data_IF_927335500435
#
_entry.id   IF_927335500435
#
_cell.length_a   1.000
_cell.length_b   1.000
_cell.length_c   1.000
_cell.angle_alpha   90.00
_cell.angle_beta   90.00
_cell.angle_gamma   90.00
#
_symmetry.space_group_name_H-M   'P 1'
#
loop_
_entity.id
_entity.type
_entity.pdbx_description
1 polymer ?
#
# COMPACT_ATOMS: atom_id res chain seq x y z
N UNK A 1 -3.88 60.36 -31.90
CA UNK A 1 -2.30 61.32 -31.88
C UNK A 1 -1.42 61.05 -31.28
N UNK A 2 -0.18 60.35 -32.39
CA UNK A 2 0.79 60.86 -32.89
C UNK A 2 1.69 60.88 -32.25
N UNK A 3 2.87 59.56 -32.37
CA UNK A 3 3.66 59.79 -33.71
C UNK A 3 5.14 60.59 -33.26
N UNK A 4 6.94 60.63 -32.96
CA UNK A 4 6.67 60.04 -34.34
C UNK A 4 8.24 58.76 -34.42
N UNK A 5 8.83 57.87 -35.03
CA UNK A 5 9.72 57.82 -36.12
C UNK A 5 10.89 58.17 -35.92
N UNK A 6 11.94 57.48 -36.68
CA UNK A 6 13.23 57.48 -37.02
C UNK A 6 14.85 56.56 -36.31
N UNK A 7 15.13 55.81 -36.90
CA UNK A 7 16.64 55.43 -37.33
C UNK A 7 18.31 55.55 -36.02
N UNK A 8 18.70 54.22 -36.25
CA UNK A 8 19.60 54.12 -37.22
C UNK A 8 20.84 54.59 -36.39
N UNK A 9 22.41 53.57 -36.00
CA UNK A 9 23.84 53.86 -35.61
C UNK A 9 23.86 52.77 -34.81
N UNK A 10 24.62 51.62 -34.99
CA UNK A 10 25.91 51.51 -35.83
C UNK A 10 26.85 50.61 -36.40
N UNK A 11 27.70 50.91 -37.08
CA UNK A 11 28.95 50.61 -38.20
C UNK A 11 30.05 50.29 -37.86
N UNK A 12 30.20 49.30 -37.65
CA UNK A 12 32.23 48.70 -37.81
C UNK A 12 32.46 48.66 -39.50
N UNK A 13 34.05 49.64 -39.44
CA UNK A 13 34.29 49.66 -40.74
C UNK A 13 35.27 48.80 -41.01
N UNK A 14 35.65 48.40 -42.54
CA UNK A 14 36.68 48.74 -42.99
C UNK A 14 36.36 48.15 -44.79
N UNK A 15 36.40 49.49 -45.88
CA UNK A 15 36.62 49.34 -47.08
C UNK A 15 38.05 49.80 -47.24
N UNK A 16 38.45 48.22 -48.15
CA UNK A 16 39.55 49.19 -49.20
C UNK A 16 40.85 50.08 -49.14
N UNK A 17 41.89 49.20 -49.34
CA UNK A 17 42.81 50.14 -50.32
C UNK A 17 43.61 49.30 -51.10
N UNK A 18 44.09 49.81 -52.29
CA UNK A 18 44.53 49.14 -53.43
C UNK A 18 45.97 49.61 -53.50
N UNK A 19 46.71 49.18 -53.93
CA UNK A 19 47.74 49.09 -55.18
C UNK A 19 49.36 49.43 -54.92
N UNK A 20 50.23 48.57 -55.79
CA UNK A 20 51.33 48.76 -56.27
C UNK A 20 52.82 48.20 -55.08
N UNK A 21 53.51 47.22 -55.52
CA UNK A 21 54.79 47.55 -55.49
C UNK A 21 55.15 46.33 -56.08
N UNK A 22 56.15 46.92 -57.48
CA UNK A 22 57.04 46.49 -58.34
C UNK A 22 58.36 45.89 -57.42
N UNK A 23 58.61 45.13 -58.45
CA UNK A 23 60.03 44.18 -57.66
C UNK A 23 60.65 42.85 -58.34
N UNK A 24 61.96 43.17 -59.45
CA UNK A 24 62.46 42.49 -60.21
C UNK A 24 62.70 41.00 -59.72
N UNK A 25 62.59 39.34 -60.17
CA UNK A 25 63.46 38.34 -59.80
C UNK A 25 63.52 37.95 -61.58
N UNK A 26 64.29 37.64 -62.04
CA UNK A 26 64.27 37.03 -63.54
C UNK A 26 65.34 36.14 -62.86
N UNK A 27 65.79 34.97 -64.48
CA UNK A 27 66.13 33.80 -64.53
C UNK A 27 66.11 32.54 -63.13
N UNK A 28 66.06 31.44 -64.03
CA UNK A 28 66.06 30.14 -63.64
C UNK A 28 65.75 29.26 -64.53
N UNK A 29 66.15 28.35 -65.75
CA UNK A 29 65.12 27.76 -66.48
C UNK A 29 65.69 26.02 -65.44
N UNK A 30 64.70 25.37 -66.36
CA UNK A 30 64.58 23.87 -66.76
C UNK A 30 63.96 22.83 -65.20
N UNK A 31 62.65 22.39 -65.62
CA UNK A 31 62.50 21.50 -65.79
C UNK A 31 61.44 20.99 -66.05
N UNK A 32 60.85 20.30 -67.18
CA UNK A 32 59.65 20.01 -67.37
C UNK A 32 59.58 18.65 -67.00
N UNK A 33 58.69 19.01 -65.53
CA UNK A 33 58.24 17.05 -64.94
C UNK A 33 56.76 17.18 -65.55
N UNK A 34 56.48 16.73 -66.65
CA UNK A 34 54.87 16.41 -66.86
C UNK A 34 54.89 15.37 -65.57
N UNK A 35 53.94 15.97 -65.01
CA UNK A 35 53.13 14.71 -64.36
C UNK A 35 51.70 14.33 -65.21
N UNK A 36 52.24 12.95 -65.68
CA UNK A 36 51.16 11.94 -66.23
C UNK A 36 50.51 11.68 -65.21
N UNK A 37 49.10 12.74 -65.57
CA UNK A 37 48.01 12.47 -64.78
C UNK A 37 47.54 11.08 -64.98
N UNK A 38 47.96 10.27 -64.29
CA UNK A 38 47.76 8.83 -64.34
C UNK A 38 46.34 8.67 -64.24
N UNK A 39 45.80 8.33 -65.55
CA UNK A 39 44.06 8.20 -65.26
C UNK A 39 43.80 7.11 -64.17
N UNK A 40 43.14 7.18 -63.01
CA UNK A 40 42.90 5.98 -62.33
C UNK A 40 42.42 4.64 -62.85
N UNK A 41 42.91 3.84 -62.51
CA UNK A 41 42.72 2.83 -62.98
C UNK A 41 42.25 1.42 -62.59
N UNK A 42 41.94 0.48 -63.25
CA UNK A 42 41.84 -0.91 -62.29
C UNK A 42 43.55 -1.66 -61.91
N UNK A 43 44.41 -1.50 -62.92
CA UNK A 43 45.65 -1.78 -63.12
C UNK A 43 46.03 -1.57 -61.82
N UNK A 44 46.58 -0.32 -61.49
CA UNK A 44 46.96 0.31 -60.38
C UNK A 44 45.97 0.24 -59.31
N UNK A 45 45.01 -0.01 -59.16
CA UNK A 45 43.74 -0.03 -58.18
C UNK A 45 43.45 -1.32 -57.26
N UNK A 46 44.67 -2.10 -56.62
CA UNK A 46 44.28 -4.04 -56.17
C UNK A 46 43.18 -3.78 -55.27
N UNK A 47 42.17 -4.20 -55.33
CA UNK A 47 41.41 -4.94 -54.08
C UNK A 47 41.77 -6.05 -53.41
N UNK A 48 41.06 -6.11 -52.18
CA UNK A 48 41.79 -6.90 -51.35
C UNK A 48 40.67 -8.40 -51.14
N UNK A 49 40.97 -9.36 -50.12
CA UNK A 49 39.61 -10.11 -50.02
C UNK A 49 39.16 -10.76 -51.26
N UNK A 50 40.01 -11.32 -52.50
CA UNK A 50 39.07 -11.09 -53.57
C UNK A 50 38.41 -10.17 -54.22
N UNK A 51 38.12 -9.20 -53.76
CA UNK A 51 37.05 -8.11 -54.43
C UNK A 51 37.60 -8.32 -55.97
N UNK A 52 36.51 -7.61 -56.51
CA UNK A 52 36.48 -7.01 -58.15
C UNK A 52 37.11 -5.65 -58.17
N UNK A 53 37.61 -5.27 -58.81
CA UNK A 53 37.92 -3.94 -59.42
C UNK A 53 36.78 -3.58 -60.76
N UNK A 54 35.78 -2.53 -60.39
CA UNK A 54 35.74 -2.14 -61.15
C UNK A 54 35.40 -0.63 -61.63
N UNK A 55 34.94 -0.12 -62.43
CA UNK A 55 34.98 1.80 -62.80
C UNK A 55 33.78 1.76 -63.33
N UNK A 56 33.65 2.83 -62.04
CA UNK A 56 32.85 3.73 -61.87
C UNK A 56 32.43 4.96 -61.78
N UNK A 57 32.21 5.61 -63.60
CA UNK A 57 32.72 6.84 -63.74
C UNK A 57 34.33 6.50 -63.70
N UNK A 58 34.87 7.84 -63.67
CA UNK A 58 36.19 8.30 -63.80
C UNK A 58 36.93 7.46 -62.78
N UNK A 59 36.41 6.83 -61.95
CA UNK A 59 37.07 6.09 -60.60
C UNK A 59 37.05 4.81 -59.90
N UNK A 60 38.30 4.33 -60.16
CA UNK A 60 38.17 2.71 -59.51
C UNK A 60 37.46 2.38 -58.48
N UNK A 61 36.73 1.41 -57.87
CA UNK A 61 36.18 0.61 -57.03
C UNK A 61 36.06 -0.51 -56.52
N UNK A 62 36.26 -1.28 -55.70
CA UNK A 62 36.34 -2.52 -55.15
C UNK A 62 34.98 -2.85 -54.66
N UNK A 63 34.54 -3.60 -55.55
CA UNK A 63 33.21 -4.64 -55.27
C UNK A 63 33.24 -6.26 -54.29
N UNK A 64 33.10 -5.57 -53.17
CA UNK A 64 33.46 -6.58 -52.08
C UNK A 64 32.73 -7.80 -52.72
N UNK A 65 33.15 -8.71 -51.77
CA UNK A 65 32.09 -10.36 -51.44
C UNK A 65 31.36 -10.15 -49.82
N UNK A 66 30.51 -10.66 -49.50
CA UNK A 66 29.28 -10.34 -48.65
C UNK A 66 30.47 -10.36 -47.10
N UNK A 67 31.59 -11.18 -46.94
CA UNK A 67 31.99 -10.77 -45.83
C UNK A 67 32.86 -9.46 -45.59
N UNK A 68 33.38 -8.98 -46.52
CA UNK A 68 34.01 -7.99 -46.87
C UNK A 68 33.69 -6.69 -47.09
N UNK A 69 34.00 -5.40 -46.68
CA UNK A 69 33.87 -4.56 -46.96
C UNK A 69 34.96 -3.11 -47.24
N UNK A 70 34.74 -1.82 -47.10
CA UNK A 70 35.60 -0.79 -47.17
C UNK A 70 36.30 -0.86 -48.68
N UNK A 71 37.03 0.69 -49.03
CA UNK A 71 37.12 0.83 -50.00
C UNK A 71 38.65 0.08 -51.28
N UNK A 72 39.32 -0.94 -50.46
CA UNK A 72 39.64 -2.26 -51.20
C UNK A 72 39.30 -3.24 -50.51
N UNK A 73 38.11 -3.55 -50.17
CA UNK A 73 37.78 -5.21 -49.12
C UNK A 73 38.80 -5.24 -48.11
N UNK A 74 38.89 -4.32 -47.39
CA UNK A 74 39.93 -4.85 -46.54
C UNK A 74 39.48 -5.12 -45.25
N UNK A 75 38.15 -4.53 -44.73
CA UNK A 75 37.70 -5.21 -43.43
C UNK A 75 37.03 -6.07 -43.47
N UNK A 76 36.59 -7.00 -42.53
CA UNK A 76 35.64 -8.30 -42.34
C UNK A 76 34.55 -7.96 -41.56
N UNK A 77 33.26 -7.54 -42.45
CA UNK A 77 32.07 -7.04 -41.54
C UNK A 77 31.60 -8.20 -40.67
N UNK A 78 31.13 -7.11 -39.69
CA UNK A 78 31.04 -7.80 -37.95
C UNK A 78 29.95 -9.00 -38.09
N UNK A 79 29.24 -9.27 -38.67
CA UNK A 79 28.07 -10.32 -38.93
C UNK A 79 28.44 -11.50 -39.06
N UNK A 80 29.75 -11.54 -39.96
CA UNK A 80 30.29 -12.70 -40.46
C UNK A 80 31.02 -13.37 -39.08
N UNK A 81 31.78 -12.69 -38.49
CA UNK A 81 32.83 -12.98 -36.79
C UNK A 81 31.74 -13.27 -35.77
N UNK A 82 30.44 -12.48 -35.88
CA UNK A 82 29.81 -12.44 -34.57
C UNK A 82 28.85 -13.35 -34.55
N UNK A 83 28.87 -14.54 -34.28
CA UNK A 83 27.94 -15.37 -34.08
C UNK A 83 27.19 -15.57 -33.29
N UNK A 84 25.59 -15.23 -32.90
CA UNK A 84 24.41 -15.29 -32.09
C UNK A 84 24.06 -16.91 -31.44
N UNK A 85 23.98 -16.99 -30.39
CA UNK A 85 23.81 -18.54 -30.09
C UNK A 85 22.00 -18.62 -29.62
N UNK A 86 21.58 -20.27 -29.42
CA UNK A 86 19.88 -19.96 -28.99
C UNK A 86 19.50 -19.86 -30.16
N UNK A 87 19.79 -19.33 -31.68
CA UNK A 87 19.19 -19.75 -32.61
C UNK A 87 18.89 -18.08 -32.63
N UNK A 88 19.36 -17.06 -32.40
CA UNK A 88 19.37 -15.59 -32.75
C UNK A 88 20.02 -15.07 -33.71
N UNK A 89 19.20 -14.09 -34.19
CA UNK A 89 19.71 -13.20 -35.53
C UNK A 89 20.64 -12.47 -35.18
N UNK A 90 21.90 -12.37 -36.01
CA UNK A 90 22.85 -11.59 -36.30
C UNK A 90 21.91 -10.58 -37.21
N UNK A 91 21.95 -8.85 -36.64
CA UNK A 91 21.25 -7.98 -37.51
C UNK A 91 22.73 -6.92 -37.26
N UNK A 92 22.87 -6.14 -38.10
CA UNK A 92 24.07 -5.30 -38.23
C UNK A 92 24.57 -5.19 -39.81
N UNK A 93 25.33 -3.84 -39.91
CA UNK A 93 26.28 -3.46 -41.57
C UNK A 93 27.50 -3.99 -41.46
N UNK A 94 27.89 -2.76 -41.95
CA UNK A 94 29.63 -3.14 -42.11
C UNK A 94 30.62 -3.22 -40.52
N UNK A 95 29.75 -2.00 -40.03
CA UNK A 95 30.96 -1.79 -38.89
C UNK A 95 29.78 -2.22 -37.45
N UNK A 96 28.92 -2.74 -37.52
CA UNK A 96 28.66 -2.86 -36.02
C UNK A 96 27.25 -4.46 -36.15
N UNK A 97 27.93 -5.34 -35.20
CA UNK A 97 27.23 -6.47 -34.99
C UNK A 97 26.22 -6.59 -34.00
N UNK A 98 24.84 -6.73 -33.94
CA UNK A 98 24.14 -7.08 -32.67
C UNK A 98 23.53 -8.12 -32.69
N UNK A 99 23.11 -9.09 -31.78
CA UNK A 99 22.53 -10.50 -31.79
C UNK A 99 20.63 -10.03 -31.55
N UNK A 100 19.96 -10.46 -32.35
CA UNK A 100 18.62 -10.26 -31.91
C UNK A 100 18.24 -11.60 -31.58
N UNK A 101 17.95 -11.46 -29.78
CA UNK A 101 17.45 -12.83 -29.36
C UNK A 101 15.93 -13.34 -29.88
N UNK A 102 16.12 -14.91 -29.56
CA UNK A 102 14.60 -15.39 -29.71
C UNK A 102 13.87 -15.33 -27.90
N UNK A 103 12.74 -15.62 -28.30
CA UNK A 103 11.99 -15.22 -26.66
C UNK A 103 12.51 -16.12 -26.04
N UNK A 104 12.70 -15.60 -24.89
CA UNK A 104 13.22 -16.78 -23.97
C UNK A 104 15.09 -16.49 -23.41
N UNK A 105 15.44 -15.60 -24.39
CA UNK A 105 17.09 -15.60 -24.52
C UNK A 105 17.24 -14.08 -24.56
N UNK A 106 18.27 -13.91 -23.57
CA UNK A 106 19.24 -12.44 -23.56
C UNK A 106 20.47 -12.48 -23.45
N UNK A 107 21.26 -11.74 -23.61
CA UNK A 107 22.80 -11.72 -23.07
C UNK A 107 23.20 -11.10 -24.66
N UNK A 108 24.26 -10.91 -24.78
CA UNK A 108 25.26 -10.30 -26.00
C UNK A 108 25.10 -10.74 -27.10
N UNK A 109 25.23 -12.30 -27.05
CA UNK A 109 25.14 -13.48 -27.89
C UNK A 109 24.44 -14.04 -27.72
N UNK A 110 23.01 -14.03 -26.87
CA UNK A 110 21.94 -14.57 -26.47
C UNK A 110 22.30 -15.71 -25.71
N UNK A 111 23.50 -16.37 -25.06
CA UNK A 111 23.72 -16.77 -24.41
C UNK A 111 23.46 -17.32 -22.93
N UNK A 112 22.48 -16.11 -22.50
CA UNK A 112 21.80 -16.39 -21.31
C UNK A 112 20.36 -17.15 -21.70
N UNK A 113 19.44 -17.42 -20.86
CA UNK A 113 17.97 -17.62 -20.66
C UNK A 113 18.03 -16.40 -20.30
N UNK A 114 16.58 -15.61 -20.46
CA UNK A 114 15.94 -14.24 -20.13
C UNK A 114 15.38 -15.17 -18.11
N UNK A 115 15.67 -13.96 -17.11
CA UNK A 115 15.31 -14.93 -15.78
C UNK A 115 13.68 -14.96 -16.17
N UNK A 116 13.03 -15.67 -15.60
CA UNK A 116 11.86 -15.86 -15.70
C UNK A 116 10.99 -15.55 -14.29
N UNK A 117 10.62 -14.16 -14.49
CA UNK A 117 10.45 -13.90 -12.82
C UNK A 117 9.19 -14.96 -12.67
N UNK A 118 9.30 -15.40 -11.71
CA UNK A 118 7.90 -16.66 -10.84
C UNK A 118 6.34 -15.09 -10.92
N UNK A 119 7.05 -14.50 -10.76
CA UNK A 119 5.39 -13.74 -10.33
C UNK A 119 4.78 -13.17 -11.84
N UNK A 120 5.93 -13.21 -13.25
CA UNK A 120 4.95 -13.51 -14.51
C UNK A 120 4.56 -14.88 -15.18
N UNK A 121 4.81 -15.70 -14.15
CA UNK A 121 5.03 -17.12 -14.78
C UNK A 121 3.67 -17.51 -14.94
N UNK A 122 3.05 -17.83 -16.10
CA UNK A 122 1.45 -17.84 -16.36
C UNK A 122 0.65 -16.67 -16.95
N UNK A 123 1.66 -15.32 -16.82
CA UNK A 123 1.28 -14.13 -17.25
C UNK A 123 1.48 -14.12 -18.74
N UNK A 124 0.47 -14.35 -19.62
CA UNK A 124 0.61 -13.76 -21.26
C UNK A 124 -0.01 -12.50 -21.54
N UNK A 125 0.84 -11.89 -21.91
CA UNK A 125 0.50 -10.19 -22.37
C UNK A 125 -0.16 -10.01 -24.01
N UNK A 126 -1.08 -10.05 -24.31
CA UNK A 126 -1.63 -9.77 -26.31
C UNK A 126 -0.56 -8.78 -26.76
N UNK A 127 -0.46 -8.57 -27.68
CA UNK A 127 -0.18 -7.14 -28.88
C UNK A 127 1.30 -7.29 -28.67
N UNK A 128 2.41 -8.12 -28.23
CA UNK A 128 3.76 -7.39 -27.86
C UNK A 128 4.17 -6.61 -26.37
N UNK A 129 2.90 -6.37 -25.60
CA UNK A 129 2.92 -6.61 -24.44
C UNK A 129 4.12 -6.94 -23.78
N UNK A 130 4.45 -6.27 -22.37
CA UNK A 130 5.59 -7.00 -21.84
C UNK A 130 5.51 -7.31 -20.21
N UNK A 131 5.20 -8.08 -19.57
CA UNK A 131 5.00 -8.50 -18.32
C UNK A 131 5.85 -7.64 -17.38
N UNK A 132 5.69 -7.08 -16.55
CA UNK A 132 6.74 -6.36 -15.20
C UNK A 132 5.93 -6.48 -13.92
N UNK A 133 7.44 -6.42 -12.77
CA UNK A 133 6.31 -6.75 -11.46
C UNK A 133 6.65 -5.01 -11.31
N UNK A 134 5.11 -4.95 -10.79
CA UNK A 134 5.07 -3.71 -9.79
C UNK A 134 4.79 -4.16 -8.45
N UNK A 135 5.75 -3.74 -7.60
CA UNK A 135 5.55 -3.89 -6.13
C UNK A 135 5.56 -5.25 -6.20
N UNK A 136 4.41 -5.86 -5.32
CA UNK A 136 4.30 -7.33 -5.43
C UNK A 136 3.30 -8.13 -6.10
N UNK A 137 3.04 -7.35 -6.94
CA UNK A 137 1.84 -7.84 -8.21
C UNK A 137 2.75 -7.19 -9.87
N UNK A 138 2.15 -8.48 -10.59
CA UNK A 138 2.83 -8.56 -11.94
C UNK A 138 1.47 -7.88 -13.18
N UNK A 139 2.22 -6.61 -14.02
CA UNK A 139 1.47 -6.21 -14.57
C UNK A 139 1.26 -6.08 -15.86
N UNK A 140 1.03 -5.99 -16.86
CA UNK A 140 1.53 -6.25 -18.45
C UNK A 140 1.66 -4.34 -18.88
N UNK A 141 2.75 -4.36 -19.17
CA UNK A 141 3.15 -3.23 -20.12
C UNK A 141 3.03 -2.93 -21.57
N UNK A 142 1.54 -2.09 -21.76
CA UNK A 142 1.38 -2.25 -23.11
C UNK A 142 1.78 -1.84 -24.53
N UNK A 143 2.25 -2.13 -25.31
CA UNK A 143 3.07 -1.30 -25.96
C UNK A 143 1.82 -0.11 -26.89
N UNK A 144 2.48 0.92 -27.83
CA UNK A 144 1.39 1.97 -27.90
C UNK A 144 0.15 1.98 -29.17
N UNK A 145 -0.62 1.78 -28.47
CA UNK A 145 -1.75 1.70 -29.41
C UNK A 145 -2.62 0.26 -29.31
N UNK A 146 -2.35 -0.25 -27.67
CA UNK A 146 -2.82 -0.70 -27.11
C UNK A 146 -2.99 -0.41 -25.60
N UNK A 147 -4.29 -1.34 -24.44
CA UNK A 147 -4.88 -1.39 -23.55
C UNK A 147 -5.05 -2.44 -22.82
N UNK A 148 -5.47 -2.52 -21.60
CA UNK A 148 -6.38 -3.67 -21.28
C UNK A 148 -4.89 -3.85 -20.05
N UNK A 149 -5.21 -4.75 -18.72
CA UNK A 149 -4.60 -5.63 -18.29
C UNK A 149 -3.55 -6.59 -19.34
N UNK A 150 -4.12 -7.15 -19.91
CA UNK A 150 -3.34 -8.33 -20.68
C UNK A 150 -2.76 -7.48 -22.23
N UNK A 151 -3.32 -5.98 -22.44
CA UNK A 151 -2.72 -5.32 -23.62
C UNK A 151 -3.92 -5.81 -25.25
N UNK A 152 -5.09 -6.43 -24.61
CA UNK A 152 -6.19 -6.81 -25.34
C UNK A 152 -6.77 -5.66 -26.39
N UNK A 153 -6.75 -4.61 -25.94
CA UNK A 153 -7.59 -4.06 -26.41
C UNK A 153 -6.61 -2.60 -27.14
N UNK A 154 -7.28 -2.69 -28.68
CA UNK A 154 -6.60 -1.90 -29.30
C UNK A 154 -7.39 -0.22 -29.06
N UNK A 155 -6.34 0.58 -29.00
CA UNK A 155 -7.14 2.16 -28.57
C UNK A 155 -7.40 2.44 -29.85
N UNK A 156 -8.70 2.92 -29.75
CA UNK A 156 -9.35 3.49 -31.29
C UNK A 156 -9.23 4.57 -31.53
N UNK A 157 -8.45 5.20 -31.20
CA UNK A 157 -7.85 6.66 -31.78
C UNK A 157 -6.50 7.44 -31.64
N UNK A 158 -6.15 7.64 -33.21
CA UNK A 158 -4.49 8.28 -33.63
C UNK A 158 -4.04 9.90 -32.40
N UNK A 159 -5.17 10.05 -31.94
CA UNK A 159 -4.87 11.07 -31.23
C UNK A 159 -4.49 10.81 -29.55
N UNK A 160 -5.23 9.35 -29.25
CA UNK A 160 -4.49 9.28 -27.84
C UNK A 160 -3.45 8.09 -28.06
N UNK A 161 -2.68 7.79 -29.02
CA UNK A 161 -1.42 7.36 -29.21
C UNK A 161 -0.17 8.10 -29.24
N UNK A 162 -0.52 9.54 -28.78
CA UNK A 162 0.77 10.65 -28.61
C UNK A 162 0.28 11.40 -26.97
N UNK A 163 -0.78 10.93 -26.57
CA UNK A 163 -1.23 11.69 -24.80
C UNK A 163 -1.11 10.12 -24.08
N UNK A 164 0.05 10.19 -23.43
CA UNK A 164 0.56 9.58 -21.92
C UNK A 164 0.22 9.67 -20.66
N UNK A 165 -1.37 9.64 -20.38
CA UNK A 165 -2.10 9.79 -19.34
C UNK A 165 -1.28 9.20 -17.85
N UNK A 166 -0.98 9.98 -17.41
CA UNK A 166 0.10 9.01 -16.11
C UNK A 166 -1.43 9.11 -14.75
N UNK A 167 -0.31 7.95 -13.68
CA UNK A 167 -1.36 7.42 -12.39
C UNK A 167 -2.97 6.98 -12.44
N UNK A 168 -2.82 6.13 -13.92
CA UNK A 168 -3.84 5.43 -14.34
C UNK A 168 -4.81 6.25 -14.91
N UNK A 169 -4.57 7.35 -15.40
CA UNK A 169 -5.67 8.40 -16.34
C UNK A 169 -6.16 7.25 -17.52
N UNK A 170 -7.38 7.82 -18.19
CA UNK A 170 -7.33 7.21 -19.44
C UNK A 170 -7.98 8.06 -20.34
N UNK A 171 -7.14 8.07 -21.75
CA UNK A 171 -6.96 9.14 -22.68
C UNK A 171 -9.09 8.65 -23.22
N UNK A 172 -9.63 10.11 -23.83
CA UNK A 172 -10.90 9.89 -24.23
C UNK A 172 -10.78 11.22 -25.31
N UNK A 173 -11.32 10.74 -26.40
CA UNK A 173 -11.48 11.97 -27.52
C UNK A 173 -12.30 12.66 -27.00
N UNK A 174 -12.63 13.86 -26.92
CA UNK A 174 -13.54 15.11 -26.80
C UNK A 174 -13.55 16.34 -27.53
N UNK A 175 -14.26 16.35 -28.54
CA UNK A 175 -14.41 17.38 -29.92
C UNK A 175 -13.26 17.39 -30.13
N UNK A 176 -13.08 16.07 -31.25
CA UNK A 176 -11.23 16.09 -31.89
C UNK A 176 -10.15 16.50 -31.00
N UNK A 177 -10.25 16.47 -29.62
CA UNK A 177 -9.37 16.53 -28.99
C UNK A 177 -9.14 15.38 -27.83
N UNK A 178 -7.64 14.96 -27.97
CA UNK A 178 -7.47 14.12 -27.30
C UNK A 178 -6.93 14.42 -25.75
N UNK A 179 -8.19 14.15 -24.82
CA UNK A 179 -8.16 14.55 -23.09
C UNK A 179 -7.74 13.05 -22.10
N UNK A 180 -7.05 13.17 -21.16
CA UNK A 180 -6.98 12.34 -20.42
C UNK A 180 -7.80 12.69 -19.39
N UNK A 181 -8.96 11.46 -18.87
CA UNK A 181 -9.70 11.81 -17.90
C UNK A 181 -8.62 11.06 -17.13
N UNK A 182 -8.53 11.79 -15.35
CA UNK A 182 -7.85 11.22 -14.68
C UNK A 182 -8.37 10.75 -13.94
N UNK A 183 -8.43 9.68 -13.06
CA UNK A 183 -8.22 9.36 -12.02
C UNK A 183 -8.66 9.82 -11.03
N UNK A 184 -9.30 9.55 -9.87
CA UNK A 184 -9.92 9.80 -9.15
C UNK A 184 -8.53 10.02 -7.66
N UNK A 185 -8.75 11.38 -7.50
CA UNK A 185 -7.48 11.72 -6.34
C UNK A 185 -5.89 12.14 -7.47
N UNK A 186 -6.19 12.13 -8.26
CA UNK A 186 -5.33 13.14 -9.47
C UNK A 186 -6.16 14.17 -10.44
N UNK A 187 -5.29 15.28 -11.00
CA UNK A 187 -5.97 16.29 -12.18
C UNK A 187 -4.70 16.66 -13.15
N UNK A 188 -5.51 17.95 -13.59
CA UNK A 188 -4.43 18.28 -14.17
C UNK A 188 -4.49 17.62 -15.73
N UNK A 189 -3.53 18.18 -16.80
CA UNK A 189 -3.98 17.89 -18.66
C UNK A 189 -3.71 16.01 -18.68
N UNK A 190 -2.27 15.57 -17.94
CA UNK A 190 -1.81 14.50 -17.72
C UNK A 190 -1.85 13.92 -16.74
N UNK A 191 -2.93 14.48 -16.01
CA UNK A 191 -3.20 13.35 -14.47
C UNK A 191 -1.67 13.27 -14.04
N UNK A 192 -0.76 14.56 -13.92
CA UNK A 192 0.39 14.21 -12.85
C UNK A 192 0.10 14.68 -11.52
N UNK A 193 -0.94 15.76 -11.45
CA UNK A 193 -1.61 16.23 -10.11
C UNK A 193 -2.07 15.70 -9.17
N UNK A 194 -1.94 15.51 -7.91
CA UNK A 194 -2.33 14.82 -6.80
C UNK A 194 -3.34 15.25 -6.25
N UNK A 195 -4.34 14.83 -6.01
CA UNK A 195 -5.69 15.62 -5.37
C UNK A 195 -5.23 16.04 -3.62
N UNK A 196 -5.45 16.94 -2.64
CA UNK A 196 -5.33 16.86 -1.34
C UNK A 196 -6.32 17.07 -0.94
N UNK A 197 -6.56 16.88 0.21
CA UNK A 197 -7.77 17.27 1.28
C UNK A 197 -8.04 18.52 1.36
N UNK A 198 -7.16 19.65 0.59
CA UNK A 198 -8.24 21.07 0.19
C UNK A 198 -8.73 20.96 -1.61
N UNK A 199 -8.50 19.69 -2.09
CA UNK A 199 -8.99 19.42 -3.37
C UNK A 199 -10.68 18.22 -3.19
N UNK A 200 -10.78 17.78 -2.46
CA UNK A 200 -11.49 16.09 -2.26
C UNK A 200 -12.06 16.88 -1.20
N UNK A 201 -14.00 16.80 -1.49
CA UNK A 201 -14.96 16.67 -0.52
C UNK A 201 -15.13 15.18 -0.20
N UNK A 202 -15.39 14.71 0.94
CA UNK A 202 -16.04 13.61 1.39
C UNK A 202 -17.37 14.11 1.91
N UNK A 203 -17.94 13.06 1.19
CA UNK A 203 -19.35 13.28 1.74
C UNK A 203 -19.99 12.61 2.58
N UNK A 204 -21.07 12.82 3.38
CA UNK A 204 -21.59 11.79 4.40
C UNK A 204 -21.37 12.24 5.24
N UNK A 205 -20.59 12.78 5.81
CA UNK A 205 -19.55 13.01 6.87
C UNK A 205 -18.55 12.34 7.04
N UNK A 206 -17.47 11.64 5.71
CA UNK A 206 -16.53 11.18 5.52
C UNK A 206 -15.31 12.09 5.68
N UNK A 207 -14.90 11.41 6.48
CA UNK A 207 -13.41 12.44 7.28
C UNK A 207 -12.15 12.33 5.76
N UNK A 208 -11.85 13.22 5.70
CA UNK A 208 -10.46 13.17 4.90
C UNK A 208 -9.17 13.40 5.42
N UNK A 209 -8.51 11.81 5.18
CA UNK A 209 -7.25 12.13 5.94
C UNK A 209 -6.18 11.99 4.60
N UNK A 210 -4.85 12.16 4.81
CA UNK A 210 -3.90 12.27 3.90
C UNK A 210 -3.08 13.61 3.87
N UNK A 211 -1.70 13.30 4.62
CA UNK A 211 -0.76 14.41 4.45
C UNK A 211 0.05 14.85 2.77
N UNK A 212 -0.24 16.01 2.39
CA UNK A 212 0.39 16.29 1.36
C UNK A 212 0.55 15.34 -0.24
N UNK A 213 0.22 14.20 -0.28
CA UNK A 213 0.00 13.04 -1.49
C UNK A 213 -1.05 12.11 -1.35
N UNK A 214 -1.72 11.82 -0.80
CA UNK A 214 -2.30 11.14 -0.80
C UNK A 214 -3.81 11.03 0.08
N UNK A 215 -4.60 11.88 -0.54
CA UNK A 215 -6.33 12.21 -0.28
C UNK A 215 -6.97 10.94 -0.04
N UNK A 216 -7.45 10.23 1.06
CA UNK A 216 -8.22 9.71 0.77
C UNK A 216 -9.80 9.45 1.96
N UNK A 217 -11.06 9.38 1.70
CA UNK A 217 -12.03 9.79 2.17
C UNK A 217 -12.54 8.11 3.32
N UNK A 218 -12.03 8.22 4.85
CA UNK A 218 -12.80 7.41 5.91
C UNK A 218 -14.44 7.63 5.76
N UNK A 219 -15.04 6.70 5.22
CA UNK A 219 -16.16 6.85 5.40
C UNK A 219 -16.82 6.29 6.63
N UNK A 220 -18.16 7.22 7.23
CA UNK A 220 -18.66 6.27 8.12
C UNK A 220 -19.17 5.45 8.03
N UNK A 221 -19.62 4.56 9.32
CA UNK A 221 -20.64 3.17 8.96
C UNK A 221 -21.65 3.65 8.27
N UNK A 222 -21.98 2.95 6.92
CA UNK A 222 -23.47 3.31 6.33
C UNK A 222 -22.69 3.60 4.92
N UNK A 223 -21.36 3.84 4.69
CA UNK A 223 -21.28 4.71 3.14
C UNK A 223 -19.95 3.86 3.19
N UNK A 224 -19.93 3.91 1.52
CA UNK A 224 -18.50 3.53 0.76
C UNK A 224 -18.79 4.31 -0.17
N UNK A 225 -17.90 3.86 -1.14
CA UNK A 225 -17.58 4.61 -2.34
C UNK A 225 -15.92 5.90 -2.55
N UNK A 226 -15.50 5.90 -3.29
CA UNK A 226 -13.90 6.81 -3.12
C UNK A 226 -14.30 8.07 -2.29
N UNK A 227 -15.07 8.56 -2.45
CA UNK A 227 -15.97 10.21 -1.36
C UNK A 227 -16.93 9.76 -0.58
N UNK A 228 -17.58 8.24 -0.22
CA UNK A 228 -17.96 7.93 0.94
C UNK A 228 -19.72 8.60 0.38
N UNK A 229 -19.77 8.49 -1.24
CA UNK A 229 -21.26 8.96 -1.94
C UNK A 229 -22.26 7.68 -2.11
N UNK A 230 -21.41 6.64 -1.59
CA UNK A 230 -22.09 5.36 -1.88
C UNK A 230 -22.69 4.88 -0.47
N UNK A 231 -24.04 4.98 -0.45
CA UNK A 231 -24.79 4.83 0.57
C UNK A 231 -24.77 2.83 0.67
N UNK A 232 -24.04 2.18 1.75
CA UNK A 232 -24.16 0.48 1.91
C UNK A 232 -25.22 0.69 1.85
N UNK A 233 -26.64 0.06 0.72
CA UNK A 233 -27.84 -0.14 0.99
C UNK A 233 -27.88 -1.71 0.85
N UNK A 234 -29.01 -2.46 0.84
CA UNK A 234 -28.60 -4.10 0.09
C UNK A 234 -28.76 -4.02 -0.58
N UNK A 235 -29.65 -2.88 -1.53
CA UNK A 235 -29.80 -2.99 -3.37
C UNK A 235 -28.46 -2.72 -3.83
N UNK A 236 -27.26 -2.14 -3.41
CA UNK A 236 -26.02 -2.10 -4.06
C UNK A 236 -25.07 -3.33 -3.25
N UNK A 237 -24.92 -3.78 -2.16
CA UNK A 237 -24.52 -5.44 -1.79
C UNK A 237 -25.96 -6.11 -1.26
N UNK A 238 -26.22 -6.99 -2.44
CA UNK A 238 -27.52 -7.75 -1.65
C UNK A 238 -26.90 -8.74 -0.33
N UNK A 239 -28.05 -8.96 0.91
CA UNK A 239 -27.38 -10.30 1.60
C UNK A 239 -27.52 -11.02 1.01
N UNK A 240 -25.88 -11.83 1.50
CA UNK A 240 -25.82 -13.24 1.39
C UNK A 240 -26.36 -14.22 1.72
N UNK A 241 -26.51 -15.07 1.42
CA UNK A 241 -26.59 -16.81 1.97
C UNK A 241 -28.50 -16.62 3.02
N UNK A 242 -28.67 -16.19 2.11
CA UNK A 242 -30.62 -15.76 2.23
C UNK A 242 -31.28 -15.12 3.52
N UNK A 243 -29.89 -13.87 3.62
CA UNK A 243 -29.95 -13.31 4.83
C UNK A 243 -31.23 -11.48 4.04
N UNK A 244 -32.17 -11.37 4.86
CA UNK A 244 -33.24 -10.76 4.59
C UNK A 244 -32.71 -8.87 4.88
N UNK A 245 -32.93 -8.39 3.65
CA UNK A 245 -33.16 -6.76 3.94
C UNK A 245 -34.28 -6.26 4.54
N UNK A 246 -33.65 -5.87 6.07
CA UNK A 246 -35.04 -4.83 6.31
C UNK A 246 -34.55 -3.19 6.73
N UNK A 247 -35.37 -2.79 6.49
CA UNK A 247 -34.78 -1.46 6.32
C UNK A 247 -35.32 -0.86 8.09
N UNK A 248 -34.72 -0.49 9.04
CA UNK A 248 -35.61 0.05 10.38
C UNK A 248 -34.97 1.82 9.85
N UNK A 249 -36.34 2.92 10.33
CA UNK A 249 -36.00 4.09 10.43
C UNK A 249 -34.86 4.46 9.50
N UNK A 250 -34.52 4.37 8.02
CA UNK A 250 -33.66 4.65 7.03
C UNK A 250 -31.74 3.89 7.06
N UNK A 251 -31.84 3.00 7.97
CA UNK A 251 -30.66 1.77 8.07
C UNK A 251 -30.86 0.86 7.36
N UNK A 252 -30.71 0.49 6.29
CA UNK A 252 -31.05 -0.83 5.50
C UNK A 252 -30.26 -1.91 5.92
N UNK A 253 -30.41 -2.58 6.61
CA UNK A 253 -29.42 -3.95 7.19
C UNK A 253 -30.14 -4.99 7.14
N UNK A 254 -28.59 -6.10 6.79
CA UNK A 254 -29.25 -7.41 6.65
C UNK A 254 -28.96 -8.26 7.55
N UNK A 255 -30.74 -9.10 8.03
CA UNK A 255 -30.94 -9.97 8.81
C UNK A 255 -30.55 -11.16 8.51
N UNK A 256 -29.26 -11.92 9.47
CA UNK A 256 -28.88 -12.97 8.51
C UNK A 256 -29.65 -14.63 9.06
N UNK A 257 -29.51 -14.77 8.43
CA UNK A 257 -30.23 -16.93 8.79
C UNK A 257 -29.53 -16.93 9.78
N UNK A 258 -29.92 -18.46 10.59
CA UNK A 258 -29.10 -18.72 11.60
C UNK A 258 -27.27 -19.47 11.22
N UNK A 259 -26.55 -19.66 11.82
CA UNK A 259 -25.40 -19.91 11.09
C UNK A 259 -24.50 -19.04 10.41
N UNK A 260 -24.91 -17.66 9.96
CA UNK A 260 -24.12 -16.80 9.15
C UNK A 260 -24.07 -15.06 9.83
N UNK A 261 -22.85 -14.59 10.03
CA UNK A 261 -22.68 -13.51 10.31
C UNK A 261 -22.51 -12.26 9.27
N UNK A 262 -21.49 -11.29 9.64
CA UNK A 262 -21.25 -10.41 8.74
C UNK A 262 -22.52 -9.28 8.56
N UNK A 263 -22.03 -8.28 8.04
CA UNK A 263 -22.86 -6.84 7.47
C UNK A 263 -23.75 -7.41 6.24
N UNK A 264 -23.45 -8.07 5.40
CA UNK A 264 -24.24 -8.95 4.28
C UNK A 264 -24.43 -10.33 4.33
N UNK A 265 -23.99 -10.64 5.72
CA UNK A 265 -24.23 -12.03 5.72
C UNK A 265 -23.67 -13.12 4.91
N UNK A 266 -22.56 -12.84 4.50
CA UNK A 266 -21.20 -13.24 3.90
C UNK A 266 -20.18 -14.13 4.91
N UNK A 267 -20.12 -14.18 6.01
CA UNK A 267 -19.61 -14.74 6.24
C UNK A 267 -20.45 -16.05 7.73
N UNK A 268 -19.79 -17.41 7.35
CA UNK A 268 -20.52 -18.78 7.98
C UNK A 268 -20.10 -18.33 9.37
N UNK A 269 -21.02 -18.61 10.68
CA UNK A 269 -20.31 -18.56 11.87
C UNK A 269 -20.20 -20.25 12.33
N UNK A 270 -18.56 -20.29 12.00
CA UNK A 270 -18.11 -21.12 12.88
C UNK A 270 -18.31 -21.63 14.32
N UNK A 271 -18.73 -22.51 14.85
CA UNK A 271 -18.55 -22.62 16.07
C UNK A 271 -16.63 -23.07 16.36
N UNK A 272 -16.71 -21.92 17.29
CA UNK A 272 -15.21 -22.20 18.25
C UNK A 272 -15.08 -23.44 18.42
N UNK A 273 -13.95 -24.01 18.60
CA UNK A 273 -13.52 -25.01 19.59
C UNK A 273 -12.83 -24.79 20.60
N UNK A 274 -12.69 -25.76 21.76
CA UNK A 274 -12.08 -25.75 22.78
C UNK A 274 -10.72 -25.90 22.99
N UNK A 275 -10.25 -26.64 21.15
CA UNK A 275 -8.52 -26.55 21.19
C UNK A 275 -8.29 -25.09 21.08
N UNK A 276 -9.34 -24.35 20.45
CA UNK A 276 -8.68 -22.73 20.10
C UNK A 276 -8.33 -21.56 21.72
N UNK A 277 -8.60 -22.94 22.50
CA UNK A 277 -8.81 -21.79 24.11
C UNK A 277 -8.02 -22.33 24.59
N UNK A 278 -6.33 -22.36 25.40
CA UNK A 278 -6.16 -22.71 26.24
C UNK A 278 -6.48 -22.42 27.52
N UNK A 279 -7.25 -22.97 28.85
CA UNK A 279 -7.25 -22.56 29.89
C UNK A 279 -6.38 -22.78 30.72
N UNK A 280 -6.00 -21.86 31.68
CA UNK A 280 -4.69 -22.18 32.32
C UNK A 280 -5.63 -22.11 34.19
N UNK A 281 -4.30 -22.24 34.83
CA UNK A 281 -4.65 -22.92 36.29
C UNK A 281 -5.94 -23.12 36.85
N UNK A 282 -6.24 -23.90 36.26
CA UNK A 282 -7.19 -25.16 36.40
C UNK A 282 -9.22 -24.94 35.86
N UNK A 283 -8.50 -23.55 34.61
CA UNK A 283 -9.46 -23.40 34.34
C UNK A 283 -10.55 -24.63 33.06
N UNK A 284 -11.66 -24.33 33.40
CA UNK A 284 -12.00 -25.60 32.37
C UNK A 284 -12.43 -24.71 31.21
N UNK A 285 -12.21 -25.26 29.81
CA UNK A 285 -12.86 -24.84 28.56
C UNK A 285 -14.40 -25.18 28.39
N UNK A 286 -15.60 -24.28 28.30
CA UNK A 286 -16.84 -24.67 28.23
C UNK A 286 -17.09 -23.84 26.52
N UNK A 287 -18.54 -24.25 26.17
CA UNK A 287 -19.11 -23.50 24.94
C UNK A 287 -20.13 -22.59 25.62
N UNK A 288 -19.95 -21.69 24.90
CA UNK A 288 -21.04 -20.19 24.98
C UNK A 288 -21.84 -20.15 23.55
N UNK A 289 -22.83 -20.89 23.25
CA UNK A 289 -23.21 -20.98 21.91
C UNK A 289 -22.05 -21.49 21.13
N UNK A 290 -21.76 -20.56 20.29
CA UNK A 290 -20.38 -20.41 19.30
C UNK A 290 -19.13 -20.14 19.50
N UNK A 291 -18.99 -19.55 20.83
CA UNK A 291 -17.95 -19.19 21.47
C UNK A 291 -17.01 -20.11 22.51
N UNK A 292 -15.91 -20.35 22.55
CA UNK A 292 -15.20 -20.81 23.61
C UNK A 292 -14.97 -20.10 24.63
N UNK A 293 -14.97 -20.42 25.78
CA UNK A 293 -14.72 -20.03 26.52
C UNK A 293 -14.28 -20.28 28.26
N UNK A 294 -13.25 -19.61 28.93
CA UNK A 294 -12.73 -20.57 30.20
C UNK A 294 -13.91 -19.97 31.18
N UNK A 295 -14.08 -21.04 32.08
CA UNK A 295 -14.67 -21.36 33.18
C UNK A 295 -13.65 -21.20 34.55
N UNK A 296 -13.55 -20.05 34.94
CA UNK A 296 -12.86 -20.07 35.81
C UNK A 296 -12.85 -20.32 37.50
N UNK A 297 -11.94 -21.31 38.19
CA UNK A 297 -11.99 -21.35 39.70
C UNK A 297 -12.34 -20.15 40.26
N UNK A 298 -12.65 -20.18 41.59
CA UNK A 298 -13.25 -19.24 42.60
C UNK A 298 -11.73 -18.05 42.51
N UNK A 299 -10.18 -18.62 42.73
CA UNK A 299 -9.50 -17.73 42.92
C UNK A 299 -8.72 -16.76 41.51
N UNK A 300 -9.55 -17.31 40.44
CA UNK A 300 -8.70 -17.01 38.92
C UNK A 300 -9.70 -16.38 37.86
N UNK A 301 -9.69 -15.34 37.27
CA UNK A 301 -10.01 -14.46 35.98
C UNK A 301 -9.60 -14.54 35.15
N UNK A 302 -10.22 -13.55 34.14
CA UNK A 302 -9.69 -13.62 32.66
C UNK A 302 -10.20 -14.35 31.62
N UNK A 303 -9.84 -14.18 30.39
CA UNK A 303 -10.59 -14.89 29.25
C UNK A 303 -9.93 -16.50 29.47
N UNK A 304 -8.27 -16.78 29.76
CA UNK A 304 -7.81 -17.81 29.53
C UNK A 304 -7.45 -18.50 31.57
N UNK A 305 -8.89 -17.45 32.09
CA UNK A 305 -8.43 -17.90 33.85
C UNK A 305 -6.52 -17.75 34.16
N UNK A 306 -6.16 -16.15 33.43
CA UNK A 306 -4.86 -16.16 33.46
C UNK A 306 -4.60 -15.14 34.99
N UNK A 307 -5.24 -14.46 35.23
CA UNK A 307 -5.24 -13.68 36.55
C UNK A 307 -5.67 -14.22 37.44
N UNK A 308 -4.88 -13.43 38.80
CA UNK A 308 -5.35 -14.53 40.50
C UNK A 308 -6.01 -13.51 40.76
N UNK A 309 -7.33 -13.26 41.25
CA UNK A 309 -8.08 -12.43 42.27
C UNK A 309 -7.17 -11.88 43.74
N UNK A 310 -7.87 -11.04 43.98
CA UNK A 310 -6.82 -10.08 44.75
C UNK A 310 -7.12 -10.94 46.35
N UNK A 311 -8.47 -11.40 46.66
CA UNK A 311 -8.87 -12.51 47.58
C UNK A 311 -7.82 -13.53 47.67
N UNK A 312 -7.35 -14.19 46.72
CA UNK A 312 -6.60 -15.19 46.65
C UNK A 312 -4.85 -14.97 47.17
N UNK A 313 -4.78 -13.73 47.39
CA UNK A 313 -3.61 -13.50 48.52
C UNK A 313 -3.70 -12.58 49.79
N UNK A 314 -5.03 -12.24 50.05
CA UNK A 314 -5.52 -12.02 51.26
C UNK A 314 -5.94 -12.78 52.10
N UNK A 315 -5.16 -13.26 53.33
CA UNK A 315 -5.60 -13.47 54.86
C UNK A 315 -6.48 -13.06 55.41
N UNK A 316 -7.30 -13.24 56.01
CA UNK A 316 -8.27 -12.52 57.42
C UNK A 316 -8.22 -13.71 58.80
N UNK A 317 -7.16 -12.62 59.16
CA UNK A 317 -7.22 -13.21 60.40
C UNK A 317 -8.97 -13.38 61.13
N UNK A 318 -8.63 -14.04 62.88
CA UNK A 318 -9.65 -13.93 63.49
C UNK A 318 -11.09 -14.54 62.55
N UNK A 319 -10.97 -15.62 61.66
CA UNK A 319 -12.24 -15.84 61.14
C UNK A 319 -12.99 -15.51 59.90
N UNK A 320 -12.29 -14.06 59.75
CA UNK A 320 -12.40 -13.07 58.83
C UNK A 320 -13.14 -13.51 57.64
N UNK A 321 -14.12 -13.31 56.56
CA UNK A 321 -13.81 -14.16 55.14
C UNK A 321 -13.64 -12.43 53.97
N UNK A 322 -12.47 -13.04 52.96
CA UNK A 322 -12.15 -12.08 52.11
C UNK A 322 -13.14 -12.31 50.98
N UNK A 323 -13.91 -10.63 50.56
CA UNK A 323 -14.73 -10.40 49.89
C UNK A 323 -14.24 -9.67 48.89
N UNK A 324 -13.89 -9.90 47.59
CA UNK A 324 -13.85 -9.41 46.82
C UNK A 324 -13.48 -10.13 45.08
N UNK A 325 -12.68 -8.87 44.14
CA UNK A 325 -13.33 -9.09 42.88
C UNK A 325 -12.19 -9.40 42.37
N UNK A 326 -11.47 -7.92 40.52
CA UNK A 326 -10.55 -8.49 40.05
C UNK A 326 -9.95 -7.39 40.29
N UNK A 327 -10.51 -6.12 40.80
CA UNK A 327 -9.27 -4.99 41.81
C UNK A 327 -9.37 -4.47 42.65
N UNK A 328 -9.98 -5.33 43.46
CA UNK A 328 -10.25 -5.11 45.13
C UNK A 328 -10.41 -6.34 46.14
N UNK A 329 -9.95 -6.26 47.49
CA UNK A 329 -10.22 -7.18 48.18
C UNK A 329 -10.12 -6.65 49.53
N UNK A 330 -11.58 -6.91 50.31
CA UNK A 330 -11.61 -6.70 51.59
C UNK A 330 -12.21 -7.49 52.25
N UNK A 331 -11.29 -7.59 53.46
CA UNK A 331 -12.05 -8.58 54.43
C UNK A 331 -12.91 -8.09 55.15
N UNK A 332 -14.01 -9.48 55.53
CA UNK A 332 -14.97 -8.76 56.54
C UNK A 332 -14.90 -9.67 57.74
N UNK A 333 -14.88 -8.89 58.58
CA UNK A 333 -14.36 -9.24 60.19
C UNK A 333 -15.68 -9.82 61.17
N UNK A 334 -15.53 -10.66 61.83
CA UNK A 334 -16.54 -11.23 62.81
C UNK A 334 -16.39 -10.45 64.02
N UNK A 335 -17.80 -10.39 64.80
CA UNK A 335 -17.65 -10.23 65.84
C UNK A 335 -16.29 -9.98 66.88
N UNK A 336 -16.03 -8.87 67.41
CA UNK A 336 -15.09 -8.04 67.72
C UNK A 336 -13.75 -8.63 67.66
N UNK A 337 -13.89 -7.83 66.15
CA UNK A 337 -12.45 -7.69 65.52
C UNK A 337 -12.36 -6.58 64.53
N UNK A 338 -11.18 -6.22 64.25
CA UNK A 338 -11.16 -4.91 63.13
C UNK A 338 -10.34 -4.76 62.76
N UNK A 339 -9.37 -3.73 61.57
CA UNK A 339 -8.46 -3.58 60.79
C UNK A 339 -8.65 -3.96 59.13
N UNK A 340 -7.77 -3.93 58.77
CA UNK A 340 -7.82 -3.96 57.32
C UNK A 340 -7.31 -5.39 56.98
N UNK A 341 -7.02 -6.42 57.51
CA UNK A 341 -7.16 -7.93 57.68
C UNK A 341 -7.74 -9.14 58.99
N UNK A 342 -8.79 -7.96 59.95
CA UNK A 342 -8.86 -8.64 61.12
C UNK A 342 -7.96 -8.59 62.34
N UNK A 343 -7.05 -7.89 62.02
CA UNK A 343 -5.81 -8.12 62.85
C UNK A 343 -6.13 -7.89 64.40
N UNK A 344 -6.56 -6.98 64.65
CA UNK A 344 -6.80 -6.58 65.52
C UNK A 344 -8.56 -6.61 66.69
N UNK A 345 -8.11 -6.76 67.58
CA UNK A 345 -9.40 -6.79 68.88
C UNK A 345 -10.11 -5.34 68.54
N UNK A 346 -11.65 -5.37 68.45
CA UNK A 346 -12.56 -4.48 68.52
C UNK A 346 -12.75 -4.07 70.14
N UNK A 347 -11.90 -3.57 70.83
CA UNK A 347 -12.19 -2.84 72.05
C UNK A 347 -13.49 -1.59 71.98
N UNK A 348 -14.40 -1.63 72.20
CA UNK A 348 -15.70 -0.88 72.51
C UNK A 348 -14.70 0.14 73.58
N UNK A 349 -14.29 1.42 73.25
CA UNK A 349 -14.36 2.20 74.17
C UNK A 349 -15.07 2.80 74.71
N UNK A 350 -15.26 3.43 76.11
CA UNK A 350 -16.26 3.25 77.63
C UNK A 350 -17.08 4.57 76.83
N UNK A 351 -18.06 3.79 76.12
CA UNK A 351 -19.35 4.78 75.82
C UNK A 351 -20.70 3.76 75.14
N UNK A 352 -21.71 4.54 75.81
CA UNK A 352 -23.18 4.46 75.63
C UNK A 352 -23.55 2.96 74.91
N UNK A 353 -24.77 2.46 75.66
CA UNK A 353 -25.24 1.23 75.03
C UNK A 353 -25.98 1.82 73.53
N UNK A 354 -26.43 2.81 73.20
CA UNK A 354 -26.87 3.67 72.50
C UNK A 354 -25.56 3.79 71.29
N UNK A 355 -24.39 4.09 71.32
CA UNK A 355 -23.60 3.95 69.99
C UNK A 355 -23.35 2.80 69.54
N UNK A 356 -23.32 1.50 70.33
CA UNK A 356 -23.92 0.08 69.43
C UNK A 356 -24.41 -0.23 68.55
N UNK A 357 -25.66 -0.04 68.98
CA UNK A 357 -27.37 -0.29 67.85
C UNK A 357 -26.47 0.39 66.62
N UNK A 358 -25.96 1.66 66.28
CA UNK A 358 -26.07 2.69 65.24
C UNK A 358 -24.55 1.97 64.43
N UNK A 359 -23.62 1.15 64.72
CA UNK A 359 -22.34 0.40 64.34
C UNK A 359 -22.93 -0.39 63.53
N UNK A 360 -23.92 -1.31 63.76
CA UNK A 360 -24.84 -2.52 62.98
C UNK A 360 -25.53 -2.08 62.04
N UNK A 361 -26.08 -1.34 61.65
CA UNK A 361 -27.02 -0.97 61.00
C UNK A 361 -26.53 -0.90 59.49
N UNK A 362 -25.08 -1.42 58.79
CA UNK A 362 -24.44 -1.52 58.10
C UNK A 362 -24.47 -3.25 57.70
N UNK A 363 -24.81 -3.60 58.21
CA UNK A 363 -24.35 -5.59 58.54
C UNK A 363 -25.69 -6.58 58.69
N UNK A 364 -26.84 -6.36 57.83
CA UNK A 364 -27.68 -6.80 57.24
C UNK A 364 -27.60 -8.22 56.28
N UNK A 365 -27.42 -8.92 56.51
CA UNK A 365 -27.33 -10.36 55.87
C UNK A 365 -27.66 -11.65 56.81
N UNK A 366 -29.12 -11.57 57.33
CA UNK A 366 -29.43 -12.41 58.19
C UNK A 366 -28.93 -12.70 59.38
N UNK A 367 -29.75 -11.89 60.20
CA UNK A 367 -30.56 -12.50 61.83
C UNK A 367 -31.25 -11.05 62.37
N UNK A 368 -32.71 -11.56 62.38
CA UNK A 368 -34.11 -10.73 62.56
C UNK A 368 -33.21 -10.37 64.43
N UNK A 369 -32.58 -9.14 64.96
CA UNK A 369 -32.40 -8.54 66.06
C UNK A 369 -33.39 -6.86 65.94
N UNK A 370 -34.23 -7.30 66.85
CA UNK A 370 -35.19 -6.02 66.83
C UNK A 370 -34.56 -5.26 68.02
N UNK A 371 -33.50 -4.10 67.35
CA UNK A 371 -33.92 -3.08 68.24
C UNK A 371 -34.73 -2.27 68.45
N UNK A 372 -35.31 -2.26 69.58
CA UNK A 372 -36.63 -1.31 69.81
C UNK A 372 -35.84 0.13 69.37
N UNK A 373 -36.79 0.73 68.12
CA UNK A 373 -36.16 2.14 67.81
C UNK A 373 -37.28 3.31 68.75
N UNK A 374 -36.57 3.26 70.14
CA UNK A 374 -37.21 4.50 70.65
C UNK A 374 -36.56 4.28 72.40
N UNK A 375 -35.49 4.50 72.54
CA UNK A 375 -35.38 4.78 74.31
C UNK A 375 -35.23 6.17 74.39
N UNK A 376 -35.78 7.31 73.87
CA UNK A 376 -35.69 8.95 74.21
C UNK A 376 -37.54 9.18 74.83
N UNK A 377 -37.83 8.06 74.49
CA UNK A 377 -39.43 8.60 75.29
C UNK A 377 -39.98 7.56 76.43
N UNK A 378 -39.31 6.30 77.04
CA UNK A 378 -39.15 5.48 78.38
C UNK A 378 -38.94 6.34 79.47
N UNK A 379 -39.33 6.13 80.50
CA UNK A 379 -39.77 6.35 81.95
C UNK A 379 -38.30 5.66 82.46
N UNK A 380 -37.94 6.08 83.80
CA UNK A 380 -36.47 5.57 84.33
C UNK A 380 -36.75 4.43 85.02
N UNK A 381 -37.90 3.96 85.12
CA UNK A 381 -37.73 1.93 85.44
C UNK A 381 -37.70 1.57 84.31
N UNK A 382 -38.16 1.28 83.23
CA UNK A 382 -37.89 0.64 81.98
C UNK A 382 -36.55 0.30 81.57
N UNK A 383 -35.41 1.42 82.07
CA UNK A 383 -33.64 1.18 81.84
C UNK A 383 -33.09 0.77 82.38
N UNK A 384 -33.37 0.28 83.66
CA UNK A 384 -32.90 -0.72 84.17
C UNK A 384 -33.19 -2.26 84.11
N UNK A 385 -34.45 -2.43 83.83
CA UNK A 385 -34.72 -3.69 83.30
C UNK A 385 -33.90 -4.73 82.25
N UNK A 386 -33.75 -3.68 81.00
CA UNK A 386 -32.74 -4.07 80.02
C UNK A 386 -31.22 -3.92 80.46
N UNK A 387 -31.18 -3.70 81.71
CA UNK A 387 -29.71 -3.63 82.41
C UNK A 387 -29.16 -4.93 83.00
N UNK A 388 -30.60 -5.50 83.21
CA UNK A 388 -30.63 -6.92 84.36
C UNK A 388 -30.32 -8.02 83.00
N UNK A 389 -30.87 -7.77 81.93
CA UNK A 389 -30.95 -9.22 81.07
C UNK A 389 -29.14 -9.16 80.14
N UNK A 390 -28.69 -8.57 80.36
CA UNK A 390 -27.58 -8.65 79.86
C UNK A 390 -26.08 -9.45 81.01
N UNK A 391 -26.79 -9.48 82.23
CA UNK A 391 -25.41 -10.29 82.92
C UNK A 391 -25.71 -11.43 83.61
N UNK A 392 -26.95 -11.99 82.60
CA UNK A 392 -27.00 -13.38 83.36
C UNK A 392 -27.17 -13.97 81.54
#
# INVERSE_FOLDING_TARGET
MAVPIYRGLLFALALSIVLQNNGVASFGQRNSSQQVKVRPSCDSFKCLNNGTCVMIGSKPKCRCPPEFYGTKCQRKKKCYSFKCQNGGTCKGGEKSAKCHCRKGFTGKFCEKDEPSNPLCEGISCENDGKCKVVGSSAECDCPPGYTGEKCQNKIAHPQCAKLKCLNGGTCEVIQSKAVCRCRLGYFGKKCYKKKTCYDIGCENFGRCWGKRRKAKCHCRGGYTGEFCEIRKTCRHRPCQNGGKCKGRNGEEMCHCREGYIGRFCEKKRVRESCDSIKCINGGTCVLSGYKAKCRCPPDFFGTKCQRKKKCSSVQCQNGGTCKGGETYAKCHCGLGFTGKFCEKDFAPGPADPVSACSAMSGHADNVDIHCPLNLRQRSQAEREIVTIMFLL
#
